data_IF_943925555773
#
_entry.id   IF_943925555773
#
_cell.length_a   1.000
_cell.length_b   1.000
_cell.length_c   1.000
_cell.angle_alpha   90.00
_cell.angle_beta   90.00
_cell.angle_gamma   90.00
#
_symmetry.space_group_name_H-M   'P 1'
#
loop_
_entity.id
_entity.type
_entity.pdbx_description
1 polymer ?
#
# COMPACT_ATOMS: atom_id res chain seq x y z
N UNK A 1 5.84 10.55 6.70
CA UNK A 1 5.74 8.89 5.78
C UNK A 1 6.43 9.41 4.16
N UNK A 2 6.86 8.81 3.32
CA UNK A 2 7.54 8.57 2.22
C UNK A 2 6.35 7.39 1.38
N UNK A 3 5.71 8.14 0.24
CA UNK A 3 4.70 7.17 -0.38
C UNK A 3 6.00 6.69 -1.83
N UNK A 4 5.67 5.43 -2.06
CA UNK A 4 6.84 4.82 -2.99
C UNK A 4 6.71 3.80 -4.25
N UNK A 5 6.78 3.51 -5.44
CA UNK A 5 6.39 2.65 -6.44
C UNK A 5 5.12 2.72 -6.19
N UNK A 6 4.46 4.20 -7.03
CA UNK A 6 2.90 4.49 -7.20
C UNK A 6 3.35 3.79 -8.70
N UNK A 7 1.94 2.75 -8.62
CA UNK A 7 1.38 1.95 -9.70
C UNK A 7 0.10 2.11 -9.90
N UNK A 8 -0.19 2.55 -10.95
CA UNK A 8 -1.90 2.02 -11.69
C UNK A 8 -2.37 0.78 -11.51
N UNK A 9 -4.00 0.91 -11.25
CA UNK A 9 -4.23 -0.76 -11.71
C UNK A 9 -5.02 -0.48 -12.95
N UNK A 10 -4.69 -1.97 -13.67
CA UNK A 10 -4.77 -2.23 -15.02
C UNK A 10 -6.41 -1.44 -15.56
N UNK A 11 -7.45 -1.79 -14.42
CA UNK A 11 -8.67 -1.19 -14.75
C UNK A 11 -8.74 0.45 -14.76
N UNK A 12 -7.65 1.60 -14.42
CA UNK A 12 -7.36 2.30 -13.63
C UNK A 12 -8.20 2.98 -12.36
N UNK A 13 -8.81 2.41 -11.43
CA UNK A 13 -9.31 2.90 -10.49
C UNK A 13 -8.63 2.98 -9.00
N UNK A 14 -7.59 1.92 -9.08
CA UNK A 14 -6.60 1.89 -8.13
C UNK A 14 -5.25 2.40 -8.15
N UNK A 15 -4.76 3.10 -7.38
CA UNK A 15 -3.57 3.59 -7.41
C UNK A 15 -2.98 2.56 -5.95
N UNK A 16 -2.27 1.96 -6.19
CA UNK A 16 -1.07 1.20 -5.18
C UNK A 16 0.27 2.04 -4.98
N UNK A 17 0.75 2.07 -3.54
CA UNK A 17 2.24 2.43 -3.22
C UNK A 17 2.62 1.95 -2.06
N UNK A 18 3.59 1.73 -1.90
CA UNK A 18 4.29 1.27 -0.36
C UNK A 18 4.29 2.60 0.47
N UNK A 19 4.16 2.78 1.30
CA UNK A 19 3.86 3.34 2.71
C UNK A 19 5.50 3.41 3.14
N UNK A 20 6.40 4.13 3.79
CA UNK A 20 7.34 4.11 4.14
C UNK A 20 7.64 4.81 5.41
N UNK A 21 7.73 4.69 6.87
CA UNK A 21 7.60 5.44 8.12
C UNK A 21 8.90 5.96 8.03
N UNK A 22 8.67 6.91 8.87
CA UNK A 22 10.41 8.01 8.60
C UNK A 22 10.44 7.60 10.00
N UNK A 23 9.35 7.81 10.65
CA UNK A 23 9.68 7.32 12.62
C UNK A 23 8.27 5.82 12.90
N UNK A 24 9.26 5.66 13.82
CA UNK A 24 8.22 4.83 14.51
C UNK A 24 6.62 5.11 14.59
N UNK A 25 5.76 4.44 13.98
CA UNK A 25 4.21 5.43 13.58
C UNK A 25 3.79 4.28 14.58
N UNK A 26 2.63 4.72 15.92
CA UNK A 26 1.99 3.73 16.53
C UNK A 26 0.21 3.67 15.26
N UNK A 27 -0.10 2.57 15.65
CA UNK A 27 -1.75 2.33 15.49
C UNK A 27 -1.85 1.38 13.47
N UNK A 28 -2.14 2.07 13.03
CA UNK A 28 -2.60 1.40 11.43
C UNK A 28 -1.09 1.00 10.78
N UNK A 29 -0.23 1.08 11.11
CA UNK A 29 1.25 0.65 10.38
C UNK A 29 2.17 0.13 11.70
N UNK A 30 2.77 -0.68 11.79
CA UNK A 30 3.56 -1.49 13.11
C UNK A 30 5.44 -0.78 12.73
N UNK A 31 4.76 0.40 13.70
CA UNK A 31 6.20 1.00 13.66
C UNK A 31 6.63 1.60 12.73
N UNK A 32 7.99 0.83 12.32
CA UNK A 32 9.03 1.49 11.25
C UNK A 32 8.29 0.37 9.62
N UNK A 33 7.74 -0.33 9.72
CA UNK A 33 6.99 -1.72 9.05
C UNK A 33 6.71 -0.72 7.43
N UNK A 34 7.50 -0.87 6.29
CA UNK A 34 6.80 -1.00 5.35
C UNK A 34 5.28 -1.81 5.18
N UNK A 35 4.59 -0.42 4.31
CA UNK A 35 3.08 -1.02 4.31
C UNK A 35 2.97 -0.62 2.99
N UNK A 36 1.88 -1.79 2.34
CA UNK A 36 1.72 -1.57 1.12
C UNK A 36 -0.26 -1.05 1.35
N UNK A 37 -0.73 -0.23 0.37
CA UNK A 37 -1.68 0.81 0.57
C UNK A 37 -2.31 1.17 -1.07
N UNK A 38 -3.40 0.86 -1.31
CA UNK A 38 -4.09 1.24 -2.00
C UNK A 38 -5.16 2.32 -1.62
N UNK A 39 -5.20 3.35 -2.80
CA UNK A 39 -6.65 4.08 -2.99
C UNK A 39 -7.24 3.78 -3.85
N UNK A 40 -8.86 3.62 -4.20
CA UNK A 40 -10.14 3.52 -4.83
C UNK A 40 -9.95 5.17 -5.06
N UNK A 41 -10.01 5.38 -6.67
CA UNK A 41 -9.55 6.62 -7.37
C UNK A 41 -10.98 7.46 -7.63
N UNK A 42 -12.38 6.49 -7.49
CA UNK A 42 -13.49 7.11 -7.26
C UNK A 42 -14.21 7.64 -6.48
N UNK A 43 -13.92 6.29 -5.42
CA UNK A 43 -14.16 6.97 -3.72
C UNK A 43 -13.58 7.55 -2.93
N UNK A 44 -12.05 7.23 -2.95
CA UNK A 44 -11.30 7.64 -2.15
C UNK A 44 -10.90 7.15 -0.94
N UNK A 45 -11.87 5.69 -1.00
CA UNK A 45 -11.07 4.82 -0.26
C UNK A 45 -9.98 4.07 -0.20
N UNK A 46 -9.26 3.88 1.06
CA UNK A 46 -7.87 3.58 1.05
C UNK A 46 -8.15 1.90 1.99
N UNK A 47 -7.27 1.23 1.19
CA UNK A 47 -7.34 0.13 1.89
C UNK A 47 -5.89 -0.72 1.67
N UNK A 48 -5.32 -0.95 3.43
CA UNK A 48 -4.33 -1.84 3.63
C UNK A 48 -3.64 -2.85 3.34
N UNK A 49 -3.09 -3.23 2.72
CA UNK A 49 -2.76 -5.02 2.10
C UNK A 49 -1.37 -5.64 3.22
N UNK A 50 -2.01 -6.76 3.25
CA UNK A 50 -0.68 -7.38 3.82
C UNK A 50 -0.74 -7.29 5.74
N UNK A 51 -2.31 -6.89 6.14
CA UNK A 51 -3.17 -6.73 7.48
C UNK A 51 -2.67 -7.87 8.42
N UNK A 52 -2.12 -7.83 9.55
CA UNK A 52 -1.16 -9.03 9.90
C UNK A 52 0.11 -9.62 9.12
N UNK A 53 0.66 -9.10 8.61
CA UNK A 53 2.02 -9.46 8.39
C UNK A 53 2.89 -8.87 9.21
N UNK A 54 3.74 -8.90 10.08
CA UNK A 54 4.99 -8.55 10.54
C UNK A 54 6.27 -8.96 10.34
N UNK A 55 6.67 -7.72 9.20
CA UNK A 55 7.81 -7.82 8.20
C UNK A 55 7.16 -6.51 7.56
N UNK A 56 8.49 -6.33 6.30
CA UNK A 56 8.88 -5.23 5.72
C UNK A 56 8.40 -5.72 4.08
N UNK A 57 7.22 -4.75 3.63
CA UNK A 57 6.82 -5.04 2.19
C UNK A 57 7.55 -4.23 1.29
N UNK A 58 8.44 -5.13 0.91
CA UNK A 58 10.30 -4.85 -0.29
C UNK A 58 9.36 -4.12 -1.70
N UNK A 59 8.03 -5.12 -1.98
CA UNK A 59 7.40 -4.98 -3.60
C UNK A 59 6.38 -5.53 -3.59
N UNK A 60 6.00 -5.59 -4.43
CA UNK A 60 4.30 -5.96 -4.82
C UNK A 60 4.50 -6.23 -6.59
N UNK A 61 3.15 -6.74 -6.84
CA UNK A 61 2.95 -6.75 -8.64
C UNK A 61 1.17 -6.88 -8.59
N UNK A 62 1.08 -5.33 -9.49
CA UNK A 62 -0.30 -5.93 -10.02
C UNK A 62 -0.56 -6.78 -11.03
N UNK A 63 -1.32 -7.63 -11.19
CA UNK A 63 -2.15 -8.87 -11.29
C UNK A 63 -2.92 -8.38 -12.69
N UNK A 64 -3.11 -8.89 -13.80
CA UNK A 64 -3.53 -8.50 -15.24
C UNK A 64 -5.06 -8.05 -14.75
N UNK A 65 -5.68 -9.02 -14.01
CA UNK A 65 -7.31 -9.10 -13.72
C UNK A 65 -7.22 -8.12 -12.53
N UNK A 66 -6.06 -7.37 -12.06
CA UNK A 66 -6.75 -6.26 -10.50
C UNK A 66 -5.79 -7.37 -9.38
N UNK A 67 -6.06 -6.10 -8.33
CA UNK A 67 -5.30 -7.27 -6.75
C UNK A 67 -3.53 -7.33 -7.00
N UNK A 68 -3.01 -7.47 -5.80
CA UNK A 68 -1.72 -8.08 -5.18
C UNK A 68 -1.41 -8.96 -5.14
#
# INVERSE_FOLDING_TARGET
MIEQNLQLSPDGKHLFFVISPIEPTGGKYNGTQNALDSVDLTTGVTEHWGKGFNGNIMGYTIRSQGGV
#
